data_IF_743906129402
#
_entry.id   IF_743906129402
#
_cell.length_a   1.000
_cell.length_b   1.000
_cell.length_c   1.000
_cell.angle_alpha   90.00
_cell.angle_beta   90.00
_cell.angle_gamma   90.00
#
_symmetry.space_group_name_H-M   'P 1'
#
loop_
_entity.id
_entity.type
_entity.pdbx_description
1 polymer ?
#
# COMPACT_ATOMS: atom_id res chain seq x y z
N UNK A 1 10.47 32.03 39.33
CA UNK A 1 11.05 30.59 39.69
C UNK A 1 10.27 29.66 38.59
N UNK A 2 10.76 28.90 37.88
CA UNK A 2 9.78 28.33 36.35
C UNK A 2 10.00 26.74 37.21
N UNK A 3 9.10 26.11 36.73
CA UNK A 3 8.73 25.35 37.19
C UNK A 3 8.73 24.33 35.67
N UNK A 4 8.92 23.75 34.93
CA UNK A 4 9.17 23.09 33.98
C UNK A 4 8.66 21.69 34.24
N UNK A 5 7.19 21.33 34.54
CA UNK A 5 6.48 20.58 34.29
C UNK A 5 6.77 19.74 32.96
N UNK A 6 7.50 18.30 33.43
CA UNK A 6 7.87 17.67 32.25
C UNK A 6 6.92 16.71 32.49
N UNK A 7 5.71 16.88 31.79
CA UNK A 7 4.70 16.29 31.89
C UNK A 7 4.50 15.33 30.25
N UNK A 8 5.35 14.56 30.40
CA UNK A 8 5.75 13.63 29.01
C UNK A 8 3.97 12.85 29.46
N UNK A 9 3.09 12.63 28.27
CA UNK A 9 2.37 11.89 27.81
C UNK A 9 2.84 10.66 27.09
N UNK A 10 2.41 9.93 27.47
CA UNK A 10 2.95 8.66 26.36
C UNK A 10 1.26 8.26 26.01
N UNK A 11 1.11 7.97 25.20
CA UNK A 11 0.04 7.75 24.27
C UNK A 11 0.64 6.12 23.99
N UNK A 12 -0.40 5.09 24.04
CA UNK A 12 0.16 3.39 23.50
C UNK A 12 -0.45 3.59 22.25
N UNK A 13 -1.36 4.47 21.79
CA UNK A 13 -1.79 4.03 19.93
C UNK A 13 -0.87 5.60 19.04
N UNK A 14 -0.11 4.87 18.72
CA UNK A 14 0.94 5.38 17.81
C UNK A 14 -0.55 6.62 16.45
N UNK A 15 -1.62 6.18 16.31
CA UNK A 15 -2.53 7.15 15.65
C UNK A 15 -2.53 7.93 15.66
N UNK A 16 -2.40 8.27 17.35
CA UNK A 16 -2.34 9.38 17.77
C UNK A 16 -1.75 10.56 17.65
N UNK A 17 -0.58 9.86 16.91
CA UNK A 17 0.99 10.99 17.05
C UNK A 17 1.01 11.20 15.55
N UNK A 18 1.66 12.27 14.59
CA UNK A 18 1.93 11.73 13.38
C UNK A 18 3.28 11.68 13.42
N UNK A 19 4.10 11.78 11.91
CA UNK A 19 5.06 11.32 11.78
C UNK A 19 6.46 12.03 12.07
N UNK A 20 5.97 13.23 13.20
CA UNK A 20 6.89 14.03 13.84
C UNK A 20 6.43 13.99 15.41
N UNK A 21 6.22 13.19 15.49
CA UNK A 21 5.72 12.92 16.81
C UNK A 21 4.74 13.82 17.31
N UNK A 22 3.67 14.64 17.00
CA UNK A 22 2.69 15.63 17.10
C UNK A 22 1.75 15.01 17.40
N UNK A 23 0.65 15.16 18.61
CA UNK A 23 -0.59 15.01 18.88
C UNK A 23 -1.72 15.07 17.30
N UNK A 24 -1.90 14.15 16.65
CA UNK A 24 -3.07 14.54 16.03
C UNK A 24 -4.47 15.03 16.64
N UNK A 25 -4.90 16.11 16.50
CA UNK A 25 -5.48 17.00 16.45
C UNK A 25 -7.36 16.36 15.94
N UNK A 26 -7.01 15.69 14.48
CA UNK A 26 -7.83 15.84 13.73
C UNK A 26 -8.63 13.83 13.47
N UNK A 27 -9.53 13.56 13.64
CA UNK A 27 -10.37 12.32 13.19
C UNK A 27 -9.30 11.25 12.24
N UNK A 28 -9.20 10.19 12.42
CA UNK A 28 -8.58 9.75 11.59
C UNK A 28 -9.75 9.15 10.57
N UNK A 29 -9.46 9.35 8.93
CA UNK A 29 -10.13 8.99 7.94
C UNK A 29 -9.79 7.65 7.21
N UNK A 30 -9.81 6.79 6.80
CA UNK A 30 -10.21 5.52 6.30
C UNK A 30 -9.83 6.42 4.56
N UNK A 31 -9.16 6.44 3.90
CA UNK A 31 -9.39 7.23 2.79
C UNK A 31 -9.75 5.98 1.28
N UNK A 32 -8.61 4.59 1.84
CA UNK A 32 -8.93 3.72 0.66
C UNK A 32 -8.92 2.25 1.43
N UNK A 33 -9.86 1.48 1.17
CA UNK A 33 -9.97 0.28 2.23
C UNK A 33 -10.26 -1.00 1.18
N UNK A 34 -9.15 -1.72 0.75
CA UNK A 34 -8.97 -2.51 -0.45
C UNK A 34 -8.70 -4.05 0.61
N UNK A 35 -10.19 -4.89 0.16
CA UNK A 35 -9.71 -6.15 0.99
C UNK A 35 -10.57 -7.12 -0.23
N UNK A 36 -9.65 -8.40 -0.13
CA UNK A 36 -10.12 -9.77 -0.91
C UNK A 36 -10.48 -10.65 -0.09
N UNK A 37 -11.66 -10.52 0.16
CA UNK A 37 -12.52 -11.47 0.64
C UNK A 37 -12.84 -12.24 -0.08
N UNK A 38 -13.65 -12.20 -1.25
CA UNK A 38 -14.52 -13.28 -1.87
C UNK A 38 -13.33 -13.03 -3.99
N UNK A 39 -12.80 -12.15 -4.20
CA UNK A 39 -12.14 -11.71 -5.59
C UNK A 39 -11.40 -11.09 -5.58
N UNK A 40 -10.76 -10.95 -6.35
CA UNK A 40 -9.80 -10.07 -6.92
C UNK A 40 -9.76 -8.35 -6.64
N UNK A 41 -11.85 -8.10 -6.48
CA UNK A 41 -11.88 -6.78 -6.19
C UNK A 41 -11.69 -6.23 -7.52
N UNK A 42 -12.21 -6.18 -8.64
CA UNK A 42 -12.04 -5.60 -10.04
C UNK A 42 -12.35 -4.12 -10.33
N UNK A 43 -13.31 -4.03 -9.25
CA UNK A 43 -14.26 -2.48 -8.78
C UNK A 43 -13.18 -1.29 -8.64
N UNK A 44 -12.23 -1.94 -7.30
CA UNK A 44 -11.40 -0.98 -6.85
C UNK A 44 -9.87 -0.99 -7.42
N UNK A 45 -9.87 -2.60 -7.84
CA UNK A 45 -8.07 -2.76 -8.54
C UNK A 45 -8.35 -2.79 -10.22
N UNK A 46 -7.05 -1.60 -10.78
CA UNK A 46 -6.80 -2.07 -11.98
C UNK A 46 -5.46 -3.31 -11.78
N UNK A 47 -5.74 -4.03 -13.16
CA UNK A 47 -4.61 -4.91 -12.63
C UNK A 47 -4.34 -5.05 -14.75
N UNK A 48 -2.78 -5.25 -14.75
CA UNK A 48 -2.25 -5.63 -15.69
C UNK A 48 -1.56 -6.62 -15.77
N UNK A 49 -1.45 -7.40 -16.63
CA UNK A 49 -0.85 -8.19 -16.98
C UNK A 49 0.13 -8.50 -18.56
N UNK A 50 1.25 -8.42 -18.59
CA UNK A 50 2.06 -9.06 -19.94
C UNK A 50 2.88 -10.48 -19.56
N UNK A 51 3.00 -11.13 -20.71
CA UNK A 51 3.98 -12.22 -21.44
C UNK A 51 3.07 -13.34 -20.79
N UNK A 52 3.46 -14.12 -19.96
CA UNK A 52 3.25 -15.55 -19.39
C UNK A 52 2.66 -15.26 -17.76
N UNK A 53 2.46 -14.27 -17.81
CA UNK A 53 2.38 -13.37 -16.41
C UNK A 53 1.00 -13.71 -15.73
N UNK A 54 0.37 -14.40 -14.67
CA UNK A 54 -1.00 -14.59 -14.03
C UNK A 54 -1.16 -13.74 -12.80
N UNK A 55 -2.49 -13.70 -12.65
CA UNK A 55 -2.71 -13.28 -11.11
C UNK A 55 -4.21 -13.70 -10.61
N UNK A 56 -4.41 -14.70 -9.72
CA UNK A 56 -5.33 -15.17 -9.64
C UNK A 56 -5.58 -14.88 -7.90
N UNK A 57 -6.69 -15.44 -8.10
CA UNK A 57 -7.26 -15.33 -6.68
C UNK A 57 -7.32 -16.41 -5.87
N UNK A 58 -6.70 -16.71 -4.52
CA UNK A 58 -6.89 -18.34 -3.76
C UNK A 58 -7.99 -18.03 -2.90
N UNK A 59 -8.92 -18.53 -2.84
CA UNK A 59 -10.06 -18.62 -2.27
C UNK A 59 -9.83 -19.31 -0.85
N UNK A 60 -8.91 -19.57 -0.24
CA UNK A 60 -8.79 -20.72 0.87
C UNK A 60 -7.71 -19.53 1.48
N UNK A 61 -6.71 -18.75 1.21
CA UNK A 61 -6.31 -17.76 2.02
C UNK A 61 -6.64 -16.04 1.84
N UNK A 62 -7.82 -16.28 1.11
CA UNK A 62 -8.15 -14.70 0.69
C UNK A 62 -7.08 -13.78 0.42
N UNK A 63 -6.26 -14.16 -0.89
CA UNK A 63 -5.09 -13.55 -1.14
C UNK A 63 -4.66 -13.57 -2.97
N UNK A 64 -4.75 -12.61 -3.72
CA UNK A 64 -4.38 -12.93 -5.07
C UNK A 64 -2.65 -13.12 -4.94
N UNK A 65 -2.32 -14.72 -6.23
CA UNK A 65 -1.03 -14.77 -6.46
C UNK A 65 -0.84 -14.00 -7.70
N UNK A 66 0.30 -13.39 -7.50
CA UNK A 66 0.88 -12.83 -8.94
C UNK A 66 2.25 -13.70 -9.07
N UNK A 67 1.91 -14.26 -10.47
CA UNK A 67 3.35 -15.32 -10.96
C UNK A 67 3.73 -15.05 -11.92
N UNK A 68 5.19 -15.13 -12.24
CA UNK A 68 6.01 -14.48 -13.42
C UNK A 68 6.55 -15.73 -14.04
N UNK A 69 7.03 -16.54 -14.67
CA UNK A 69 7.43 -17.54 -15.55
C UNK A 69 8.18 -17.47 -16.98
N UNK A 70 8.32 -16.39 -17.32
CA UNK A 70 9.35 -15.80 -18.41
C UNK A 70 9.69 -14.65 -18.34
N UNK A 71 10.80 -13.99 -19.09
CA UNK A 71 11.26 -12.79 -19.47
C UNK A 71 10.34 -11.98 -19.70
N UNK A 72 10.73 -10.48 -19.07
CA UNK A 72 9.18 -9.80 -19.35
C UNK A 72 7.77 -10.08 -19.01
N UNK A 73 7.92 -10.85 -18.39
CA UNK A 73 6.43 -10.92 -17.70
C UNK A 73 6.38 -10.12 -16.20
N UNK A 74 5.05 -9.31 -16.69
CA UNK A 74 4.74 -8.18 -15.75
C UNK A 74 3.38 -8.57 -15.07
N UNK A 75 2.93 -8.05 -13.93
CA UNK A 75 1.90 -8.20 -13.08
C UNK A 75 1.74 -6.88 -12.25
N UNK A 76 1.55 -5.94 -12.95
CA UNK A 76 0.30 -4.89 -11.94
C UNK A 76 -0.87 -4.53 -11.67
N UNK A 77 -1.26 -4.74 -10.07
CA UNK A 77 -2.20 -4.42 -9.74
C UNK A 77 -2.37 -2.85 -8.50
N UNK A 78 -3.30 -2.12 -9.18
CA UNK A 78 -2.79 -0.80 -8.89
C UNK A 78 -4.21 -0.37 -8.27
N UNK A 79 -5.15 0.40 -7.21
CA UNK A 79 -5.91 0.93 -7.06
C UNK A 79 -6.50 1.93 -7.97
N UNK A 80 -7.94 1.59 -8.36
CA UNK A 80 -8.32 2.75 -9.04
C UNK A 80 -8.56 4.73 -8.34
N UNK A 81 -8.77 4.24 -7.00
CA UNK A 81 -8.97 4.93 -6.43
C UNK A 81 -7.23 5.62 -5.58
N UNK A 82 -7.12 7.00 -5.88
CA UNK A 82 -5.84 7.89 -5.67
C UNK A 82 -6.13 9.04 -4.50
N UNK A 83 -6.08 8.78 -3.13
CA UNK A 83 -5.89 9.50 -2.25
C UNK A 83 -5.42 10.66 -2.08
N UNK A 84 -6.02 11.85 -2.13
CA UNK A 84 -5.94 13.02 -2.58
C UNK A 84 -4.64 14.06 -1.28
N UNK A 85 -4.01 14.11 -1.91
CA UNK A 85 -2.70 14.89 -0.87
C UNK A 85 -3.21 16.51 -0.24
N UNK A 86 -3.19 16.80 0.80
CA UNK A 86 -3.68 17.37 1.64
C UNK A 86 -1.84 18.16 2.66
N UNK A 87 -1.89 19.37 2.02
CA UNK A 87 -0.53 19.63 2.77
C UNK A 87 -0.65 19.66 4.82
N UNK A 88 -0.10 19.07 5.33
CA UNK A 88 0.25 19.26 6.91
C UNK A 88 -0.33 18.35 7.17
N UNK A 89 -1.36 17.23 6.54
CA UNK A 89 -1.80 15.74 7.13
C UNK A 89 -0.47 14.69 6.48
N UNK A 90 -0.87 14.25 7.98
CA UNK A 90 0.39 12.70 7.46
C UNK A 90 -0.78 11.63 6.74
N UNK A 91 0.03 10.50 6.22
CA UNK A 91 -1.01 9.70 5.21
C UNK A 91 -0.27 8.36 6.07
N UNK A 92 -1.10 7.30 6.30
CA UNK A 92 -0.52 6.04 6.48
C UNK A 92 -0.88 5.02 5.49
N UNK A 93 -0.29 4.53 5.04
CA UNK A 93 -0.05 3.38 4.08
C UNK A 93 0.33 1.71 4.82
N UNK A 94 -0.97 1.04 4.77
CA UNK A 94 -0.72 -0.17 5.38
C UNK A 94 -0.95 -1.53 4.02
N UNK A 95 0.07 -2.55 4.06
CA UNK A 95 -0.31 -3.66 2.93
C UNK A 95 -0.12 -4.81 3.53
N UNK A 96 -0.80 -5.75 3.76
CA UNK A 96 -0.38 -7.25 3.69
C UNK A 96 0.14 -7.85 2.48
N UNK A 97 1.61 -8.48 2.61
CA UNK A 97 1.66 -9.62 1.68
C UNK A 97 2.57 -10.87 2.23
N UNK A 98 2.63 -11.20 1.42
CA UNK A 98 3.81 -12.92 1.94
C UNK A 98 4.77 -13.00 0.74
N UNK A 99 5.81 -13.66 0.81
CA UNK A 99 6.71 -14.25 -0.17
C UNK A 99 7.41 -13.02 -0.65
N UNK A 100 7.75 -12.15 0.17
CA UNK A 100 8.34 -10.94 -0.40
C UNK A 100 9.93 -10.99 -0.28
N UNK A 101 10.26 -12.26 -0.61
CA UNK A 101 11.73 -12.65 -0.60
C UNK A 101 12.28 -12.19 -2.40
N UNK A 102 13.74 -12.45 -2.04
CA UNK A 102 14.57 -11.73 -2.98
C UNK A 102 14.91 -12.66 -3.80
N UNK A 103 14.46 -12.72 -5.21
CA UNK A 103 14.66 -13.96 -6.59
C UNK A 103 15.29 -13.56 -7.29
N UNK A 104 16.20 -14.10 -7.82
CA UNK A 104 17.36 -13.57 -9.08
C UNK A 104 16.38 -13.30 -9.98
N UNK A 105 16.59 -12.34 -10.78
CA UNK A 105 15.50 -11.69 -12.04
C UNK A 105 14.65 -10.95 -12.13
N UNK A 106 13.86 -11.09 -10.61
CA UNK A 106 12.56 -10.86 -10.22
C UNK A 106 12.47 -9.44 -9.05
N UNK A 107 12.10 -8.39 -9.83
CA UNK A 107 11.69 -7.25 -9.29
C UNK A 107 10.53 -7.20 -8.35
N UNK A 108 10.12 -7.18 -7.46
CA UNK A 108 8.94 -7.09 -6.54
C UNK A 108 8.59 -5.19 -5.81
N UNK A 109 7.64 -5.00 -6.05
CA UNK A 109 7.34 -3.68 -5.61
C UNK A 109 6.21 -3.42 -5.13
N UNK A 110 5.99 -2.63 -3.71
CA UNK A 110 5.11 -2.52 -3.08
C UNK A 110 4.78 -0.73 -2.68
N UNK A 111 4.08 -0.29 -2.77
CA UNK A 111 3.97 1.62 -2.31
C UNK A 111 2.95 1.83 -2.88
N UNK A 112 3.16 3.23 -2.54
CA UNK A 112 2.39 3.98 -3.73
C UNK A 112 3.17 4.37 -4.37
N UNK A 113 2.57 4.28 -5.92
CA UNK A 113 3.31 4.63 -7.02
C UNK A 113 2.09 5.03 -8.49
N UNK A 114 2.36 5.87 -9.67
CA UNK A 114 1.40 6.43 -10.07
C UNK A 114 1.99 5.61 -11.80
N UNK A 115 1.39 4.43 -12.14
CA UNK A 115 1.58 4.73 -13.54
C UNK A 115 1.24 5.02 -14.68
N UNK A 116 1.71 5.93 -15.22
CA UNK A 116 1.31 6.78 -16.92
C UNK A 116 1.25 5.76 -17.38
N UNK A 117 0.46 5.06 -18.29
CA UNK A 117 -0.16 4.64 -19.09
C UNK A 117 0.83 3.96 -19.78
N UNK A 118 0.74 2.46 -19.39
CA UNK A 118 1.17 1.40 -20.11
C UNK A 118 2.80 1.10 -19.38
N UNK A 119 3.76 1.93 -19.22
CA UNK A 119 4.58 2.06 -18.52
C UNK A 119 5.23 1.38 -17.94
N UNK A 120 5.50 0.17 -17.04
CA UNK A 120 5.63 -0.59 -15.92
C UNK A 120 7.08 0.21 -14.77
N UNK A 121 7.58 1.09 -15.82
CA UNK A 121 9.15 1.80 -15.81
C UNK A 121 9.18 3.41 -14.50
N UNK A 122 7.98 3.68 -15.12
CA UNK A 122 8.19 5.08 -14.47
C UNK A 122 7.45 5.33 -13.09
N UNK A 123 8.38 4.75 -12.24
CA UNK A 123 8.60 4.91 -10.72
C UNK A 123 9.27 6.15 -11.02
N UNK A 124 8.78 7.23 -10.25
CA UNK A 124 9.25 8.06 -9.29
C UNK A 124 10.50 7.90 -8.09
#
# INVERSE_FOLDING_TARGET
>A
MSFIFNNQISYSDSASLDAFGRLRTAAVQNLVDIKHVYDKNPLQINEVTAGTATSVFDQQYARVRMSTSANNDLVIRQGKTHPIYQPGKSQLFQASFSNFQLETNIIKRVGAFTTITGSPYNSV
#
